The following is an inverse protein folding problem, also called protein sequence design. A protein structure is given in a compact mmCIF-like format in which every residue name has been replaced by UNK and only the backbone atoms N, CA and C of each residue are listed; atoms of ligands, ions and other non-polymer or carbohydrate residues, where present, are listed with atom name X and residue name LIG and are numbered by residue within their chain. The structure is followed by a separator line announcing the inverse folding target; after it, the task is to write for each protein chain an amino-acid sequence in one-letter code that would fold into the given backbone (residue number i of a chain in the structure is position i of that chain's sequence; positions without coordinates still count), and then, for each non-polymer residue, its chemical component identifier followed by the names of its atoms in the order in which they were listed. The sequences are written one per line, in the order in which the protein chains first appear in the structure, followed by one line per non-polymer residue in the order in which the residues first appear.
data_IF_093912207635
#
_entry.id   IF_093912207635
#
_cell.length_a   1.000
_cell.length_b   1.000
_cell.length_c   1.000
_cell.angle_alpha   90.00
_cell.angle_beta   90.00
_cell.angle_gamma   90.00
#
_symmetry.space_group_name_H-M   'P 1'
#
loop_
_entity.id
_entity.type
_entity.pdbx_description
1 polymer ?
#
# COMPACT_ATOMS: atom_id res chain seq x y z
N UNK A 1 6.09 -9.98 -7.86
CA UNK A 1 5.63 -8.46 -7.21
C UNK A 1 5.46 -8.38 -5.93
N UNK A 2 6.51 -7.58 -4.95
CA UNK A 2 5.42 -6.68 -3.79
C UNK A 2 4.32 -6.16 -3.80
N UNK A 3 3.07 -6.17 -3.31
CA UNK A 3 2.33 -4.76 -3.26
C UNK A 3 2.51 -4.06 -2.18
N UNK A 4 2.78 -2.50 -2.77
CA UNK A 4 2.73 -1.39 -2.16
C UNK A 4 1.70 -0.77 -2.37
N UNK A 5 1.41 0.02 -1.02
CA UNK A 5 0.12 1.00 -0.91
C UNK A 5 0.80 1.24 0.17
N UNK A 6 0.57 2.73 -0.33
CA UNK A 6 1.00 3.77 0.83
C UNK A 6 2.27 5.12 0.55
N UNK A 7 2.60 5.73 1.31
CA UNK A 7 3.91 6.58 1.13
C UNK A 7 5.73 6.01 0.85
N UNK A 8 6.09 6.02 0.25
CA UNK A 8 7.62 6.24 -0.04
C UNK A 8 8.24 6.92 -0.34
N UNK A 9 9.31 7.48 0.29
CA UNK A 9 10.27 7.91 0.20
C UNK A 9 11.45 7.99 0.04
N UNK A 10 12.14 8.46 -1.55
CA UNK A 10 13.87 8.66 -1.63
C UNK A 10 14.73 9.17 -0.57
N UNK A 11 15.79 8.81 -0.04
CA UNK A 11 16.15 9.52 0.75
C UNK A 11 17.95 8.73 0.55
N UNK A 12 19.11 9.90 0.87
CA UNK A 12 20.15 8.72 0.78
C UNK A 12 20.29 8.34 -0.92
N UNK A 13 19.71 8.42 -1.82
CA UNK A 13 19.54 7.67 -3.24
C UNK A 13 19.26 6.24 -2.97
N UNK A 14 18.49 6.03 -1.40
CA UNK A 14 17.35 4.63 -1.44
C UNK A 14 15.63 5.43 -1.65
N UNK A 15 14.64 4.63 -1.36
CA UNK A 15 13.91 4.12 -1.16
C UNK A 15 13.27 3.51 -0.26
N UNK A 16 12.42 4.21 0.78
CA UNK A 16 12.31 3.69 1.92
C UNK A 16 10.37 3.83 2.47
N UNK A 17 10.01 2.71 2.95
CA UNK A 17 8.58 2.69 2.86
C UNK A 17 8.35 4.37 3.98
N UNK A 18 7.59 4.95 3.86
CA UNK A 18 7.27 6.34 4.55
C UNK A 18 5.96 6.32 4.92
N UNK A 19 6.21 7.24 6.52
CA UNK A 19 4.75 8.20 6.84
C UNK A 19 4.93 9.86 7.10
N UNK A 20 4.84 10.60 6.05
CA UNK A 20 4.92 11.75 6.39
C UNK A 20 4.36 12.20 7.84
N UNK A 21 4.79 13.51 8.66
CA UNK A 21 4.21 14.38 9.66
C UNK A 21 4.65 15.25 10.03
N UNK A 22 3.79 16.12 8.96
CA UNK A 22 4.24 17.83 9.43
C UNK A 22 5.60 17.70 8.59
N UNK A 23 6.60 18.67 8.81
CA UNK A 23 7.84 19.49 8.90
C UNK A 23 8.90 17.75 8.94
N UNK A 24 8.51 16.64 8.89
CA UNK A 24 9.17 15.34 9.60
C UNK A 24 8.91 14.16 8.04
N UNK A 25 9.28 12.81 8.42
CA UNK A 25 9.21 12.05 7.65
C UNK A 25 9.76 10.77 8.24
N UNK A 26 9.07 9.61 9.13
CA UNK A 26 9.49 8.58 9.37
C UNK A 26 9.81 7.69 8.16
N UNK A 27 10.60 7.12 7.93
CA UNK A 27 11.36 6.13 7.10
C UNK A 27 11.70 4.89 7.56
N UNK A 28 10.90 3.76 7.11
CA UNK A 28 10.62 2.17 7.40
C UNK A 28 11.71 1.67 6.25
N UNK A 29 11.95 0.44 7.19
CA UNK A 29 12.83 -1.01 6.87
C UNK A 29 12.94 -1.60 8.11
N UNK A 30 13.40 -3.25 7.15
CA UNK A 30 12.86 -4.02 7.91
C UNK A 30 13.93 -4.85 8.80
N UNK A 31 15.68 -4.14 8.44
CA UNK A 31 16.50 -4.57 8.91
C UNK A 31 17.17 -3.58 9.95
N UNK A 32 18.38 -3.84 10.70
CA UNK A 32 18.78 -2.94 11.88
C UNK A 32 20.04 -2.07 10.54
N UNK A 33 20.22 -0.62 10.70
CA UNK A 33 20.95 0.05 9.74
C UNK A 33 21.33 1.15 10.94
N UNK A 34 22.21 1.99 10.82
CA UNK A 34 23.10 2.91 11.16
C UNK A 34 21.77 4.65 11.55
N UNK A 35 21.68 4.81 12.36
CA UNK A 35 20.20 5.77 12.56
C UNK A 35 19.27 5.45 12.64
N UNK A 36 18.89 4.05 12.49
CA UNK A 36 17.25 3.61 12.78
C UNK A 36 17.06 3.01 14.08
N UNK A 37 16.05 3.38 14.55
CA UNK A 37 15.66 2.65 15.81
C UNK A 37 14.86 1.61 15.66
N UNK A 38 14.77 0.34 16.31
CA UNK A 38 14.08 -0.92 16.51
C UNK A 38 12.63 -0.73 17.19
N UNK A 39 11.48 -0.46 16.34
CA UNK A 39 9.94 -0.46 17.11
C UNK A 39 9.12 -1.40 16.77
N UNK A 40 9.51 -2.47 15.88
CA UNK A 40 9.17 -3.82 16.14
C UNK A 40 10.05 -4.85 15.77
N UNK A 41 9.55 -6.03 15.61
CA UNK A 41 10.37 -7.30 15.05
C UNK A 41 9.99 -6.74 13.73
N UNK A 42 11.46 -6.85 13.19
CA UNK A 42 11.72 -6.47 11.79
C UNK A 42 11.11 -5.66 11.21
N UNK A 43 11.31 -4.65 11.97
CA UNK A 43 10.51 -2.79 11.88
C UNK A 43 11.50 -1.97 12.64
N UNK A 44 12.54 -1.23 11.89
CA UNK A 44 12.98 -0.15 12.14
C UNK A 44 13.06 1.50 11.44
N UNK A 45 12.76 2.47 11.98
CA UNK A 45 12.39 3.59 11.80
C UNK A 45 13.40 4.74 11.86
N UNK A 46 13.60 5.35 11.15
CA UNK A 46 14.66 6.85 11.27
C UNK A 46 13.87 7.83 10.84
N UNK A 47 13.66 8.75 12.05
CA UNK A 47 12.97 10.13 11.25
C UNK A 47 13.90 11.38 10.77
N UNK A 48 13.62 11.84 9.80
CA UNK A 48 14.37 12.62 8.96
C UNK A 48 13.41 13.79 9.02
N UNK A 49 13.93 15.36 8.79
CA UNK A 49 13.46 16.06 8.23
C UNK A 49 12.89 16.03 6.89
N UNK A 50 11.47 16.53 6.65
CA UNK A 50 10.93 16.59 5.28
C UNK A 50 11.71 17.36 3.72
N UNK A 51 12.52 18.47 4.28
CA UNK A 51 13.65 19.44 3.81
C UNK A 51 14.90 18.44 2.72
N UNK A 52 14.70 17.08 3.66
CA UNK A 52 16.17 15.84 3.06
C UNK A 52 15.33 14.84 2.20
N UNK A 53 14.54 14.98 2.23
CA UNK A 53 13.82 13.65 1.32
C UNK A 53 13.52 14.15 -0.38
N UNK A 54 14.48 13.46 -1.01
CA UNK A 54 14.67 13.68 -2.55
C UNK A 54 13.18 13.91 -2.81
N UNK A 55 12.42 12.54 -2.78
CA UNK A 55 11.12 12.75 -3.06
C UNK A 55 10.19 12.08 -2.42
N UNK A 56 9.00 12.20 -2.34
CA UNK A 56 8.05 11.77 -1.48
C UNK A 56 6.74 11.61 -2.22
N UNK A 57 6.49 10.50 -2.24
CA UNK A 57 5.12 9.89 -3.07
C UNK A 57 4.38 8.78 -2.83
N UNK A 58 3.12 8.98 -3.16
CA UNK A 58 2.00 8.05 -2.81
C UNK A 58 1.81 7.10 -4.01
N UNK A 59 1.76 5.65 -3.47
CA UNK A 59 2.55 4.54 -4.43
C UNK A 59 0.93 3.16 -4.15
N UNK A 60 0.48 3.10 -4.93
CA UNK A 60 -0.71 2.12 -5.10
C UNK A 60 -0.37 1.07 -6.28
N UNK A 61 -0.57 -0.32 -5.62
CA UNK A 61 -1.30 -1.19 -6.60
C UNK A 61 -2.46 -1.65 -6.76
N UNK A 62 -3.01 -1.54 -8.26
CA UNK A 62 -4.30 -1.81 -8.78
C UNK A 62 -4.41 -3.05 -9.45
N UNK A 63 -5.43 -4.31 -9.77
CA UNK A 63 -5.54 -5.06 -10.65
C UNK A 63 -7.32 -4.80 -10.88
N UNK A 64 -7.32 -6.31 -11.79
CA UNK A 64 -8.58 -6.69 -12.20
C UNK A 64 -9.07 -7.78 -11.59
N UNK A 65 -10.15 -7.81 -11.18
CA UNK A 65 -10.70 -9.44 -10.59
C UNK A 65 -12.25 -9.80 -10.69
N UNK A 66 -12.35 -10.98 -11.55
CA UNK A 66 -13.94 -11.00 -11.69
C UNK A 66 -14.35 -9.66 -12.92
N UNK A 67 -13.53 -9.45 -13.35
CA UNK A 67 -13.95 -8.13 -14.32
C UNK A 67 -13.91 -6.56 -14.28
N UNK A 68 -13.93 -6.47 -12.73
CA UNK A 68 -14.05 -5.28 -12.09
C UNK A 68 -12.56 -4.57 -11.17
N UNK A 69 -12.57 -3.22 -11.69
CA UNK A 69 -11.55 -2.78 -10.71
C UNK A 69 -10.94 -2.50 -9.36
N UNK A 70 -9.99 -3.16 -8.94
CA UNK A 70 -9.57 -3.08 -7.39
C UNK A 70 -8.46 -2.54 -7.09
N UNK A 71 -8.09 -1.87 -5.86
CA UNK A 71 -6.55 -1.47 -5.32
C UNK A 71 -6.81 -2.43 -4.41
N UNK A 72 -4.94 -3.28 -3.97
CA UNK A 72 -4.60 -3.57 -3.68
C UNK A 72 -4.23 -3.02 -2.45
N UNK A 73 -4.90 -3.67 -1.16
CA UNK A 73 -4.29 -3.31 -0.01
C UNK A 73 -3.04 -3.67 0.88
N UNK A 74 -3.07 -4.86 0.93
CA UNK A 74 -1.46 -5.68 0.89
C UNK A 74 -2.64 -7.24 0.80
N UNK A 75 -1.67 -8.35 0.85
CA UNK A 75 -1.13 -9.48 0.82
C UNK A 75 -0.91 -10.33 2.04
N UNK A 76 -1.36 -11.61 1.72
CA UNK A 76 -1.67 -12.51 3.08
C UNK A 76 -1.74 -14.06 2.77
N UNK A 77 -0.33 -14.99 2.60
CA UNK A 77 -0.84 -16.24 2.24
C UNK A 77 -1.36 -16.98 0.95
N UNK A 78 -0.76 -15.72 0.09
CA UNK A 78 -1.62 -16.42 -1.43
C UNK A 78 -2.81 -15.95 -1.43
N UNK A 79 -3.52 -14.61 -0.85
CA UNK A 79 -4.79 -14.04 -0.64
C UNK A 79 -4.66 -12.59 -1.22
N UNK A 80 -4.83 -11.56 -2.02
CA UNK A 80 -5.09 -10.04 -1.75
C UNK A 80 -5.96 -9.62 -1.03
N UNK A 81 -5.97 -9.12 -0.26
CA UNK A 81 -6.96 -7.59 0.46
C UNK A 81 -6.98 -6.62 -0.75
N UNK A 82 -8.61 -6.37 -1.22
CA UNK A 82 -8.54 -5.75 -2.19
C UNK A 82 -9.66 -4.60 -1.61
N UNK A 83 -9.62 -3.67 -2.35
CA UNK A 83 -10.78 -2.49 -2.23
C UNK A 83 -11.59 -2.17 -3.75
N UNK A 84 -12.83 -2.10 -3.74
CA UNK A 84 -13.58 -1.86 -4.81
C UNK A 84 -13.29 -0.47 -5.85
N UNK A 85 -12.59 -0.22 -6.45
CA UNK A 85 -12.51 1.51 -7.14
C UNK A 85 -13.36 1.29 -8.30
N UNK A 86 -14.56 0.29 -8.58
CA UNK A 86 -15.34 0.69 -9.91
C UNK A 86 -16.56 2.12 -9.40
N UNK A 87 -16.77 2.06 -8.39
CA UNK A 87 -17.70 3.26 -7.24
C UNK A 87 -19.33 2.68 -7.64
N UNK A 88 -19.71 1.76 -8.01
CA UNK A 88 -21.25 1.29 -8.41
C UNK A 88 -21.55 -0.07 -7.43
N UNK A 89 -22.05 0.76 -6.51
CA UNK A 89 -22.76 -0.41 -5.36
C UNK A 89 -23.70 -1.19 -6.16
N UNK A 90 -24.42 -1.49 -6.74
CA UNK A 90 -25.20 -2.74 -7.46
C UNK A 90 -24.19 -3.55 -7.65
N UNK A 91 -22.32 -3.61 -8.30
CA UNK A 91 -21.81 -4.20 -8.75
C UNK A 91 -20.90 -4.76 -7.37
N UNK A 92 -20.40 -3.91 -6.61
CA UNK A 92 -20.16 -4.30 -5.17
C UNK A 92 -21.23 -5.91 -4.62
N UNK A 93 -22.53 -5.09 -4.30
CA UNK A 93 -23.32 -6.49 -4.23
C UNK A 93 -23.79 -7.28 -4.87
N UNK A 94 -23.55 -7.58 -6.14
CA UNK A 94 -23.33 -9.09 -6.85
C UNK A 94 -22.34 -9.43 -6.77
N UNK A 95 -20.90 -9.00 -6.68
CA UNK A 95 -20.06 -9.35 -6.06
C UNK A 95 -20.16 -10.46 -4.91
N UNK A 96 -20.43 -10.07 -4.15
CA UNK A 96 -20.50 -10.37 -2.30
C UNK A 96 -19.70 -9.82 -1.70
N UNK A 97 -19.19 -8.13 -2.20
CA UNK A 97 -17.87 -7.75 -1.26
C UNK A 97 -18.53 -7.33 -0.17
N UNK A 98 -17.55 -7.43 0.67
CA UNK A 98 -17.92 -6.89 2.26
C UNK A 98 -17.64 -5.58 2.61
N UNK A 99 -19.31 -4.86 2.94
CA UNK A 99 -19.06 -3.60 3.35
C UNK A 99 -17.99 -3.01 4.64
N UNK A 100 -17.09 -2.77 3.98
CA UNK A 100 -16.00 -2.02 5.26
C UNK A 100 -16.27 -0.94 5.98
N UNK A 101 -16.44 -0.15 5.20
CA UNK A 101 -17.18 1.51 5.71
C UNK A 101 -18.20 2.08 4.57
N UNK A 102 -19.03 3.15 4.99
CA UNK A 102 -19.84 3.65 3.71
C UNK A 102 -19.10 4.33 2.59
N UNK A 103 -19.49 3.09 1.91
CA UNK A 103 -19.26 3.96 0.06
C UNK A 103 -17.96 2.68 -0.25
N UNK A 104 -17.58 1.80 1.16
CA UNK A 104 -16.18 1.42 0.90
C UNK A 104 -16.55 -0.22 1.10
N UNK A 105 -15.88 -1.07 -0.50
CA UNK A 105 -16.26 -2.44 0.09
C UNK A 105 -15.02 -3.05 -0.29
N UNK A 106 -14.49 -4.32 0.62
CA UNK A 106 -13.61 -5.03 0.45
C UNK A 106 -13.59 -6.35 -0.26
N UNK A 107 -12.68 -7.46 -0.17
CA UNK A 107 -12.98 -8.64 -0.31
C UNK A 107 -11.09 -8.94 -0.31
N UNK A 108 -11.53 -10.56 0.12
CA UNK A 108 -9.81 -11.08 -0.29
C UNK A 108 -10.47 -12.22 -1.37
N UNK A 109 -8.82 -11.97 -2.27
CA UNK A 109 -9.20 -12.35 -3.90
C UNK A 109 -7.61 -13.83 -3.79
N UNK A 110 -8.18 -14.79 -4.23
CA UNK A 110 -7.02 -15.68 -4.89
C UNK A 110 -6.22 -15.14 -5.53
N UNK A 111 -4.36 -15.11 -5.29
CA UNK A 111 -3.47 -13.82 -6.32
C UNK A 111 -3.55 -14.29 -7.49
N UNK A 112 -3.84 -16.08 -7.76
CA UNK A 112 -3.92 -16.34 -8.87
C UNK A 112 -5.47 -16.40 -9.77
N UNK A 113 -5.91 -15.56 -9.22
CA UNK A 113 -7.41 -15.14 -10.04
C UNK A 113 -7.17 -13.82 -10.45
N UNK A 114 -6.55 -12.69 -9.85
CA UNK A 114 -6.05 -11.74 -9.94
C UNK A 114 -5.24 -10.90 -11.12
N UNK A 115 -6.05 -10.46 -12.18
CA UNK A 115 -5.08 -9.72 -13.18
C UNK A 115 -4.92 -8.31 -13.65
N UNK A 116 -3.94 -7.96 -14.43
CA UNK A 116 -3.30 -6.74 -14.85
C UNK A 116 -3.19 -5.87 -13.18
N UNK A 117 -2.35 -6.80 -12.92
CA UNK A 117 -1.14 -6.14 -11.84
C UNK A 117 -0.49 -5.33 -11.77
N UNK A 118 -1.27 -3.43 -11.39
CA UNK A 118 0.45 -2.65 -11.92
C UNK A 118 0.20 -1.62 -10.46
N UNK A 119 1.56 -0.75 -10.74
CA UNK A 119 1.40 0.33 -9.46
C UNK A 119 1.47 1.71 -10.51
N UNK A 120 0.46 2.44 -9.50
CA UNK A 120 0.81 3.72 -10.06
C UNK A 120 1.04 4.85 -9.09
N UNK A 121 1.56 5.67 -9.10
CA UNK A 121 2.70 6.66 -8.21
C UNK A 121 2.13 8.13 -8.36
N UNK A 122 1.81 8.71 -7.53
CA UNK A 122 0.94 10.43 -7.61
C UNK A 122 2.24 11.22 -6.27
#
# INVERSE_FOLDING_TARGET
MSIRHGFYARWNGAEYEASPDGARVRLYRSGPAEGFAEVGPERHVRVVPAAEVERLSYVSTYCRWRDEPFVVLGEHDGWLRVEYTGGRFPVAERMGLEPFDRGVYQAWAPADEVEDLHEETV
#
